data_IF_176867388654
#
_entry.id   IF_176867388654
#
_cell.length_a   1.000
_cell.length_b   1.000
_cell.length_c   1.000
_cell.angle_alpha   90.00
_cell.angle_beta   90.00
_cell.angle_gamma   90.00
#
_symmetry.space_group_name_H-M   'P 1'
#
loop_
_entity.id
_entity.type
_entity.pdbx_description
1 polymer ?
#
# COMPACT_ATOMS: atom_id res chain seq x y z
N UNK A 1 -6.71 -10.78 5.19
CA UNK A 1 -5.29 -11.48 4.42
C UNK A 1 -4.60 -10.70 4.48
N UNK A 2 -4.07 -9.37 4.17
CA UNK A 2 -2.99 -8.32 4.05
C UNK A 2 -2.40 -8.87 5.74
N UNK A 3 -2.55 -8.68 6.76
CA UNK A 3 -2.35 -9.03 8.11
C UNK A 3 -2.20 -10.01 8.55
N UNK A 4 -2.41 -11.38 7.72
CA UNK A 4 -2.38 -12.40 8.23
C UNK A 4 -1.01 -13.16 7.93
N UNK A 5 -0.85 -13.79 9.50
CA UNK A 5 0.58 -14.26 9.23
C UNK A 5 0.94 -15.38 8.94
N UNK A 6 -0.39 -16.88 8.56
CA UNK A 6 -0.04 -17.47 7.98
C UNK A 6 -0.44 -17.10 6.22
N UNK A 7 -0.69 -15.86 5.74
CA UNK A 7 -0.52 -15.60 4.63
C UNK A 7 1.51 -14.81 3.92
N UNK A 8 1.57 -13.96 5.07
CA UNK A 8 2.42 -12.65 5.24
C UNK A 8 3.85 -13.62 6.17
N UNK A 9 3.57 -14.31 6.85
CA UNK A 9 4.51 -14.30 8.28
C UNK A 9 4.77 -13.79 9.06
N UNK A 10 5.72 -13.74 10.08
CA UNK A 10 5.73 -13.10 11.33
C UNK A 10 5.99 -11.31 11.28
N UNK A 11 6.40 -11.32 9.86
CA UNK A 11 6.47 -9.54 9.53
C UNK A 11 5.39 -9.01 9.00
N UNK A 12 3.84 -9.61 8.80
CA UNK A 12 2.89 -9.07 7.95
C UNK A 12 2.61 -8.23 8.61
N UNK A 13 2.47 -7.03 10.16
CA UNK A 13 2.12 -6.39 10.41
C UNK A 13 3.30 -4.80 9.94
N UNK A 14 4.35 -5.34 9.58
CA UNK A 14 5.63 -4.35 9.55
C UNK A 14 5.48 -3.54 7.91
N UNK A 15 5.68 -2.42 7.22
CA UNK A 15 5.82 -1.85 6.64
C UNK A 15 7.38 -2.56 6.07
N UNK A 16 7.27 -3.41 4.86
CA UNK A 16 8.70 -3.78 4.60
C UNK A 16 8.52 -3.87 2.72
N UNK A 17 8.62 -2.52 1.87
CA UNK A 17 8.54 -2.43 0.48
C UNK A 17 9.46 -3.73 -0.20
N UNK A 18 10.73 -4.06 0.46
CA UNK A 18 11.48 -5.13 -0.50
C UNK A 18 10.89 -6.11 -0.50
N UNK A 19 9.64 -6.73 0.13
CA UNK A 19 9.67 -7.95 -0.02
C UNK A 19 8.61 -7.91 -1.45
N UNK A 20 8.36 -7.42 -2.46
CA UNK A 20 7.88 -7.00 -3.45
C UNK A 20 9.10 -7.17 -4.46
N UNK A 21 10.30 -7.05 -3.81
CA UNK A 21 11.60 -7.07 -5.17
C UNK A 21 12.49 -8.22 -4.49
N UNK A 22 12.67 -9.14 -5.96
CA UNK A 22 13.77 -10.39 -5.78
C UNK A 22 15.21 -9.33 -5.66
N UNK A 23 15.99 -10.71 -5.59
CA UNK A 23 18.10 -10.13 -5.32
C UNK A 23 18.36 -9.47 -6.29
N UNK A 24 17.97 -9.90 -7.29
CA UNK A 24 18.35 -9.05 -8.71
C UNK A 24 17.60 -8.04 -8.61
N UNK A 25 17.05 -7.32 -7.86
CA UNK A 25 16.33 -5.97 -8.08
C UNK A 25 14.77 -5.64 -9.01
N UNK A 26 14.46 -6.83 -9.57
CA UNK A 26 13.19 -7.26 -10.53
C UNK A 26 12.16 -6.99 -9.39
N UNK A 27 10.95 -6.86 -9.36
CA UNK A 27 9.42 -7.10 -8.99
C UNK A 27 9.38 -8.68 -8.90
N UNK A 28 9.39 -8.59 -7.67
CA UNK A 28 8.57 -10.12 -7.62
C UNK A 28 7.11 -10.12 -7.95
N UNK A 29 6.75 -11.15 -8.34
CA UNK A 29 5.41 -11.35 -8.54
C UNK A 29 5.14 -12.00 -7.74
N UNK A 30 3.86 -11.58 -6.89
CA UNK A 30 3.00 -12.10 -5.43
C UNK A 30 1.67 -12.42 -6.49
N UNK A 31 0.93 -13.88 -6.32
CA UNK A 31 -0.11 -14.17 -7.16
C UNK A 31 -1.10 -13.13 -6.51
N UNK A 32 -2.01 -12.35 -7.47
CA UNK A 32 -3.17 -11.60 -7.63
C UNK A 32 -3.78 -11.87 -6.14
N UNK A 33 -3.89 -12.98 -5.42
CA UNK A 33 -5.43 -13.67 -4.56
C UNK A 33 -4.93 -13.31 -3.59
N UNK A 34 -3.35 -13.22 -3.20
CA UNK A 34 -2.55 -13.26 -2.14
C UNK A 34 -2.89 -11.58 -2.07
N UNK A 35 -2.31 -10.67 -2.83
CA UNK A 35 -2.26 -9.10 -2.63
C UNK A 35 -3.30 -8.35 -3.74
N UNK A 36 -4.85 -8.04 -3.09
CA UNK A 36 -5.90 -7.86 -3.77
C UNK A 36 -6.41 -6.71 -3.66
N UNK A 37 -5.63 -5.61 -3.90
CA UNK A 37 -5.82 -3.87 -3.02
C UNK A 37 -6.97 -3.23 -4.56
N UNK A 38 -7.06 -4.04 -5.61
CA UNK A 38 -7.59 -3.84 -6.70
C UNK A 38 -8.90 -5.28 -7.46
N UNK A 39 -9.07 -5.82 -6.35
CA UNK A 39 -9.34 -6.98 -6.72
C UNK A 39 -8.96 -7.75 -7.88
N UNK A 40 -9.34 -9.50 -8.08
CA UNK A 40 -8.82 -10.37 -9.29
C UNK A 40 -9.77 -10.34 -10.14
N UNK A 41 -9.65 -11.15 -11.41
CA UNK A 41 -9.95 -12.11 -12.46
C UNK A 41 -11.16 -11.05 -13.02
N UNK A 42 -12.31 -11.50 -13.42
CA UNK A 42 -13.05 -10.08 -14.60
C UNK A 42 -13.62 -9.18 -14.03
N UNK A 43 -13.22 -9.05 -12.82
CA UNK A 43 -14.00 -7.76 -11.99
C UNK A 43 -12.97 -7.16 -10.89
N UNK A 44 -11.60 -6.96 -11.42
CA UNK A 44 -10.80 -6.42 -11.17
C UNK A 44 -10.61 -4.79 -11.46
N UNK A 45 -10.70 -3.80 -10.34
CA UNK A 45 -10.85 -2.63 -10.95
C UNK A 45 -10.64 -2.12 -12.20
N UNK A 46 -11.10 -1.49 -13.07
CA UNK A 46 -11.35 -0.84 -14.09
C UNK A 46 -10.09 0.61 -14.06
N UNK A 47 -10.15 1.04 -12.64
CA UNK A 47 -9.17 2.24 -12.55
C UNK A 47 -7.90 1.95 -11.86
N UNK A 48 -7.64 0.27 -12.09
CA UNK A 48 -6.04 0.11 -11.74
C UNK A 48 -4.72 1.05 -12.17
N UNK A 49 -5.15 0.81 -13.77
CA UNK A 49 -3.99 1.63 -14.36
C UNK A 49 -3.60 2.78 -14.31
N UNK A 50 -4.65 3.80 -14.01
CA UNK A 50 -4.48 5.08 -13.44
C UNK A 50 -4.20 5.06 -12.08
N UNK A 51 -4.78 4.45 -11.57
CA UNK A 51 -4.35 4.94 -10.35
C UNK A 51 -3.16 4.58 -9.86
N UNK A 52 -2.55 3.48 -10.29
CA UNK A 52 -0.84 3.36 -10.18
C UNK A 52 -0.24 4.45 -11.10
N UNK A 53 -0.52 5.13 -12.24
CA UNK A 53 0.19 5.94 -12.52
C UNK A 53 0.07 7.49 -11.95
N UNK A 54 -0.73 7.66 -11.33
CA UNK A 54 -1.59 9.00 -10.65
C UNK A 54 0.11 9.08 -9.13
N UNK A 55 0.05 7.82 -8.69
CA UNK A 55 0.61 7.51 -7.48
C UNK A 55 1.95 7.62 -7.40
N UNK A 56 2.31 7.01 -8.44
CA UNK A 56 3.94 7.06 -9.11
C UNK A 56 4.40 8.59 -9.02
N UNK A 57 3.40 9.73 -9.78
CA UNK A 57 3.79 10.58 -10.18
C UNK A 57 4.10 11.71 -8.50
N UNK A 58 2.81 10.97 -8.05
CA UNK A 58 2.47 11.88 -6.69
C UNK A 58 3.44 11.59 -5.90
N UNK A 59 3.72 9.99 -5.32
CA UNK A 59 4.94 9.65 -4.88
C UNK A 59 6.72 10.27 -5.36
N UNK A 60 6.65 10.80 -6.23
CA UNK A 60 8.47 11.34 -6.99
C UNK A 60 8.20 12.48 -6.81
N UNK A 61 6.93 13.11 -7.14
CA UNK A 61 6.77 14.51 -6.93
C UNK A 61 7.18 14.99 -5.09
N UNK A 62 6.43 14.34 -4.39
CA UNK A 62 6.37 14.14 -3.00
C UNK A 62 7.91 14.18 -2.53
N UNK A 63 8.51 12.82 -3.01
CA UNK A 63 9.84 13.00 -2.14
C UNK A 63 11.24 13.41 -3.32
N UNK A 64 11.28 14.56 -4.04
CA UNK A 64 11.94 15.26 -4.64
C UNK A 64 11.67 16.67 -3.99
N UNK A 65 10.60 17.39 -3.86
CA UNK A 65 10.18 18.70 -3.26
C UNK A 65 9.53 18.86 -2.26
N UNK A 66 9.56 17.99 -1.61
CA UNK A 66 9.03 18.26 -0.19
C UNK A 66 10.16 16.88 0.66
N UNK A 67 10.38 17.75 2.49
CA UNK A 67 10.84 16.87 3.33
C UNK A 67 9.71 16.71 4.08
N UNK A 68 9.35 15.62 4.63
CA UNK A 68 7.91 14.79 5.72
C UNK A 68 8.62 14.89 6.82
N UNK A 69 7.98 15.27 8.19
CA UNK A 69 7.75 14.85 9.17
C UNK A 69 6.71 14.71 9.66
N UNK A 70 6.63 13.89 10.78
CA UNK A 70 5.46 13.30 11.50
C UNK A 70 5.15 14.48 12.26
N UNK A 71 3.52 14.75 12.77
CA UNK A 71 3.40 15.94 13.71
C UNK A 71 3.41 14.73 14.85
N UNK A 72 4.00 15.72 15.61
CA UNK A 72 3.76 14.79 17.49
C UNK A 72 2.76 15.14 17.70
N UNK A 73 2.12 13.68 18.71
CA UNK A 73 1.09 13.23 19.44
C UNK A 73 0.15 13.03 18.46
N UNK A 74 -0.08 12.28 17.34
CA UNK A 74 -1.16 12.62 15.89
C UNK A 74 -1.08 10.75 16.23
N UNK A 75 -2.93 10.64 16.72
CA UNK A 75 -3.11 9.25 16.94
C UNK A 75 -3.35 8.78 15.58
N UNK A 76 -2.99 7.95 14.88
CA UNK A 76 -3.30 7.23 13.50
C UNK A 76 -4.25 5.98 13.92
N UNK A 77 -5.68 6.01 13.29
CA UNK A 77 -6.11 5.10 13.81
C UNK A 77 -7.36 5.01 12.40
N UNK A 78 -7.54 3.80 11.87
CA UNK A 78 -8.58 3.28 11.11
C UNK A 78 -10.48 4.25 11.66
N UNK A 79 -10.83 4.38 10.25
CA UNK A 79 -12.55 5.13 10.52
C UNK A 79 -12.96 3.67 9.93
N UNK A 80 -13.92 3.25 10.67
CA UNK A 80 -15.38 2.12 9.92
C UNK A 80 -16.00 3.05 8.81
N UNK A 81 -15.39 2.95 7.82
CA UNK A 81 -15.81 3.38 6.43
C UNK A 81 -16.16 2.26 5.21
N UNK A 82 -16.55 2.47 4.33
CA UNK A 82 -16.19 1.92 2.92
C UNK A 82 -15.21 1.81 2.59
N UNK A 83 -14.55 3.41 1.98
CA UNK A 83 -13.13 2.94 2.32
C UNK A 83 -12.43 2.81 3.53
N UNK A 84 -10.82 2.60 3.14
CA UNK A 84 -10.68 2.92 4.91
C UNK A 84 -9.86 4.02 4.63
N UNK A 85 -9.90 5.13 6.16
CA UNK A 85 -9.32 6.25 6.22
C UNK A 85 -8.87 7.00 7.23
N UNK A 86 -8.38 7.69 7.78
CA UNK A 86 -7.66 7.92 9.17
C UNK A 86 -9.26 8.35 9.82
N UNK A 87 -9.45 8.20 10.96
CA UNK A 87 -10.21 8.65 11.76
C UNK A 87 -9.86 10.25 12.41
N UNK A 88 -8.65 10.52 12.53
CA UNK A 88 -8.23 11.74 12.99
C UNK A 88 -7.37 12.16 12.03
N UNK A 89 -8.17 13.09 10.75
CA UNK A 89 -7.47 13.91 9.82
C UNK A 89 -6.57 15.23 10.19
N UNK A 90 -5.13 15.42 10.33
CA UNK A 90 -4.88 16.50 10.27
C UNK A 90 -5.14 17.78 9.74
#
# INVERSE_FOLDING_TARGET
MARMEEVWGKDCLKFRPERSITEQGSMRHEPAYKFVPFNCGPRTCLGKGIAFAELREVAITVLREFMLEIVEGHVVEPKLSIILQMRNNP
#
